data_IF_269517766219
#
_entry.id   IF_269517766219
#
_cell.length_a   1.000
_cell.length_b   1.000
_cell.length_c   1.000
_cell.angle_alpha   90.00
_cell.angle_beta   90.00
_cell.angle_gamma   90.00
#
_symmetry.space_group_name_H-M   'P 1'
#
loop_
_entity.id
_entity.type
_entity.pdbx_description
1 polymer ?
#
# COMPACT_ATOMS: atom_id res chain seq x y z
N UNK A 1 -16.07 -7.69 -22.35
CA UNK A 1 -15.23 -7.56 -23.56
C UNK A 1 -13.97 -7.23 -22.71
N UNK A 2 -12.81 -8.31 -22.94
CA UNK A 2 -11.61 -8.33 -22.74
C UNK A 2 -10.62 -6.95 -23.26
N UNK A 3 -9.97 -6.48 -22.57
CA UNK A 3 -8.74 -5.44 -23.16
C UNK A 3 -7.87 -5.98 -24.03
N UNK A 4 -7.85 -5.60 -25.15
CA UNK A 4 -6.30 -6.25 -25.84
C UNK A 4 -5.08 -5.17 -25.20
N UNK A 5 -4.89 -4.68 -24.46
CA UNK A 5 -3.92 -4.25 -24.06
C UNK A 5 -3.26 -5.55 -23.01
N UNK A 6 -1.98 -5.80 -23.02
CA UNK A 6 -1.13 -6.60 -22.75
C UNK A 6 -0.85 -6.35 -20.90
N UNK A 7 -1.01 -7.17 -20.42
CA UNK A 7 -0.89 -7.48 -18.68
C UNK A 7 0.59 -6.39 -18.17
N UNK A 8 0.15 -5.47 -17.17
CA UNK A 8 0.86 -4.45 -16.92
C UNK A 8 1.69 -4.73 -15.94
N UNK A 9 1.82 -5.77 -15.33
CA UNK A 9 2.19 -6.82 -14.52
C UNK A 9 1.15 -6.91 -13.21
N UNK A 10 1.69 -6.88 -11.62
CA UNK A 10 0.31 -6.93 -10.93
C UNK A 10 -0.02 -5.34 -10.41
N UNK A 11 -1.49 -5.44 -9.59
CA UNK A 11 -1.62 -3.76 -9.73
C UNK A 11 -0.73 -3.43 -7.95
N UNK A 12 -0.30 -2.27 -8.22
CA UNK A 12 -0.03 -2.22 -6.43
C UNK A 12 -0.35 -2.67 -5.21
N UNK A 13 -0.07 -2.94 -4.43
CA UNK A 13 -0.41 -3.18 -3.24
C UNK A 13 -1.65 -2.25 -2.76
N UNK A 14 -2.42 -2.85 -1.80
CA UNK A 14 -3.82 -2.30 -1.81
C UNK A 14 -3.72 -1.48 -0.04
N UNK A 15 -3.40 -0.34 0.33
CA UNK A 15 -2.38 0.17 1.25
C UNK A 15 -3.56 1.36 1.82
N UNK A 16 -4.61 1.34 1.84
CA UNK A 16 -6.11 2.36 2.54
C UNK A 16 -5.78 1.49 3.75
N UNK A 17 -5.97 2.48 4.52
CA UNK A 17 -6.14 2.15 6.12
C UNK A 17 -7.52 1.84 6.29
N UNK A 18 -8.14 2.23 5.95
CA UNK A 18 -9.77 1.32 5.56
C UNK A 18 -9.66 -0.26 5.46
N UNK A 19 -8.73 -0.74 5.39
CA UNK A 19 -8.81 -2.29 4.81
C UNK A 19 -7.72 -3.18 5.80
N UNK A 20 -7.35 -2.36 6.92
CA UNK A 20 -6.69 -2.97 7.59
C UNK A 20 -6.83 -2.97 9.24
N UNK A 21 -6.33 -3.64 10.03
CA UNK A 21 -6.21 -3.99 11.02
C UNK A 21 -4.92 -3.81 12.02
N UNK A 22 -5.11 -4.36 13.21
CA UNK A 22 -3.73 -4.69 14.24
C UNK A 22 -2.25 -3.69 13.78
N UNK A 23 -2.71 -2.35 13.90
CA UNK A 23 -2.26 -1.34 13.08
C UNK A 23 -0.65 -1.07 14.17
N UNK A 24 0.17 -1.43 13.93
CA UNK A 24 1.00 -0.80 14.54
C UNK A 24 2.29 0.23 14.13
N UNK A 25 2.98 1.27 14.45
CA UNK A 25 4.02 2.03 14.36
C UNK A 25 4.82 1.28 14.53
N UNK A 26 5.70 0.72 13.60
CA UNK A 26 7.52 0.25 13.98
C UNK A 26 8.65 0.71 13.22
N UNK A 27 8.74 2.33 12.92
CA UNK A 27 9.50 3.01 12.15
C UNK A 27 9.15 3.94 11.39
N UNK A 28 10.11 4.28 10.82
CA UNK A 28 9.97 5.24 9.94
C UNK A 28 10.18 5.18 8.66
N UNK A 29 10.18 5.11 7.27
CA UNK A 29 10.22 5.01 6.25
C UNK A 29 10.93 6.03 5.52
N UNK A 30 11.46 6.26 3.68
CA UNK A 30 11.95 6.98 3.41
C UNK A 30 10.82 8.20 3.25
N UNK A 31 11.39 9.31 2.90
CA UNK A 31 10.71 10.69 2.80
C UNK A 31 9.46 10.75 4.40
N UNK A 32 10.17 10.37 5.54
CA UNK A 32 9.78 10.41 6.52
C UNK A 32 7.92 10.11 6.80
N UNK A 33 7.92 9.12 5.79
CA UNK A 33 6.61 8.30 6.18
C UNK A 33 6.33 6.97 7.10
N UNK A 34 5.31 7.45 8.12
CA UNK A 34 5.48 6.27 8.94
C UNK A 34 5.65 5.24 8.79
N UNK A 35 6.04 3.82 9.20
CA UNK A 35 6.28 2.52 8.92
C UNK A 35 5.36 1.76 9.90
N UNK A 36 4.51 0.98 9.43
CA UNK A 36 3.58 0.09 10.13
C UNK A 36 3.94 -1.26 9.68
N UNK A 37 3.87 -1.98 10.93
CA UNK A 37 3.30 -3.64 10.63
C UNK A 37 1.79 -3.42 10.88
N UNK A 38 1.06 -4.46 9.79
CA UNK A 38 -0.32 -4.59 10.50
C UNK A 38 -0.96 -5.93 9.45
N UNK A 39 -1.89 -6.16 9.86
CA UNK A 39 -2.89 -7.20 8.84
C UNK A 39 -4.20 -7.00 7.72
N UNK A 40 -4.07 -7.18 7.12
CA UNK A 40 -5.66 -7.02 6.26
C UNK A 40 -6.66 -7.76 6.75
N UNK A 41 -7.80 -6.77 6.64
CA UNK A 41 -9.12 -7.44 7.46
C UNK A 41 -9.48 -8.92 6.84
N UNK A 42 -9.32 -9.22 5.31
CA UNK A 42 -10.05 -10.56 5.04
C UNK A 42 -8.78 -11.32 4.87
N UNK A 43 -7.45 -11.66 4.98
CA UNK A 43 -6.78 -12.42 4.92
C UNK A 43 -5.44 -12.68 6.51
N UNK A 44 -5.21 -13.98 6.02
CA UNK A 44 -3.80 -13.55 7.55
C UNK A 44 -2.67 -13.66 6.71
N UNK A 45 -1.70 -13.50 7.79
CA UNK A 45 -0.74 -12.11 7.39
C UNK A 45 0.14 -11.12 8.16
N UNK A 46 0.81 -10.85 8.51
CA UNK A 46 1.56 -9.63 8.77
C UNK A 46 2.34 -8.75 7.85
N UNK A 47 2.25 -7.90 7.72
CA UNK A 47 2.63 -6.96 6.38
C UNK A 47 3.24 -5.39 7.03
N UNK A 48 4.57 -5.15 6.41
CA UNK A 48 5.08 -4.27 6.57
C UNK A 48 4.92 -3.40 5.07
N UNK A 49 4.75 -2.15 5.76
CA UNK A 49 4.07 -1.04 4.51
C UNK A 49 3.40 0.15 5.40
N UNK A 50 3.52 1.28 4.51
CA UNK A 50 3.02 2.29 4.67
C UNK A 50 1.35 2.73 4.76
N UNK A 51 1.19 3.88 4.86
CA UNK A 51 -0.83 3.96 4.39
C UNK A 51 -0.84 4.57 3.44
N UNK A 52 -1.26 4.19 2.31
CA UNK A 52 -2.28 5.44 1.38
C UNK A 52 -2.67 6.94 1.76
N UNK A 53 -3.32 6.95 3.03
CA UNK A 53 -3.54 8.18 3.71
C UNK A 53 -2.35 9.30 4.07
N UNK A 54 -1.20 8.35 4.08
CA UNK A 54 -0.13 9.10 4.78
C UNK A 54 0.47 9.63 3.38
N UNK A 55 0.65 9.18 2.41
CA UNK A 55 1.52 8.90 1.02
C UNK A 55 1.03 10.20 0.89
N UNK A 56 -0.39 9.82 0.53
CA UNK A 56 -1.17 11.69 0.00
C UNK A 56 -0.77 12.77 0.06
N UNK A 57 -0.08 13.01 1.60
CA UNK A 57 0.23 14.44 1.77
C UNK A 57 1.91 14.66 1.45
N UNK A 58 2.30 13.81 1.20
CA UNK A 58 4.16 13.60 0.65
C UNK A 58 4.05 13.44 -1.47
N UNK A 59 3.46 12.57 -1.14
CA UNK A 59 3.83 12.43 -2.60
C UNK A 59 2.34 11.87 -3.36
N UNK A 60 0.99 12.40 -3.37
CA UNK A 60 -0.38 11.88 -4.08
C UNK A 60 0.40 10.91 -5.62
N UNK A 61 0.93 11.30 -6.26
CA UNK A 61 1.31 10.86 -7.35
C UNK A 61 1.83 9.18 -7.61
N UNK A 62 1.79 8.63 -5.90
CA UNK A 62 2.56 7.06 -5.73
C UNK A 62 1.18 6.42 -5.66
N UNK A 63 -0.35 7.23 -5.11
CA UNK A 63 -1.01 7.15 -4.53
C UNK A 63 -2.36 6.81 -5.83
N UNK A 64 -2.76 5.59 -5.87
CA UNK A 64 -4.12 5.69 -7.25
C UNK A 64 -5.22 4.90 -6.43
N UNK A 65 -6.30 5.03 -7.23
CA UNK A 65 -7.67 4.58 -6.71
C UNK A 65 -7.58 3.28 -7.29
N UNK A 66 -8.23 2.19 -6.48
CA UNK A 66 -8.82 1.12 -7.15
C UNK A 66 -9.85 0.84 -8.07
N UNK A 67 -10.21 -0.50 -9.04
CA UNK A 67 -11.59 -0.22 -9.39
C UNK A 67 -12.63 -0.53 -8.13
N UNK A 68 -11.70 -1.16 -7.08
CA UNK A 68 -12.67 -1.55 -6.17
C UNK A 68 -12.97 0.18 -4.85
N UNK A 69 -12.58 0.74 -5.07
CA UNK A 69 -12.50 2.19 -4.72
C UNK A 69 -11.56 2.57 -3.41
N UNK A 70 -10.33 1.91 -3.31
CA UNK A 70 -9.98 1.93 -2.00
C UNK A 70 -8.20 1.86 -3.27
N UNK A 71 -7.31 2.79 -1.88
CA UNK A 71 -6.09 3.36 -2.23
C UNK A 71 -5.36 2.34 -2.45
N UNK A 72 -4.26 2.81 -3.37
CA UNK A 72 -3.35 1.40 -3.57
C UNK A 72 -1.82 2.46 -3.70
N UNK A 73 -0.53 2.14 -3.69
CA UNK A 73 0.55 2.55 -3.71
C UNK A 73 1.50 2.09 -4.64
N UNK A 74 1.90 3.08 -4.66
CA UNK A 74 3.12 2.61 -5.97
C UNK A 74 4.37 2.48 -5.00
N UNK A 75 4.52 1.74 -4.59
CA UNK A 75 5.87 1.52 -3.18
C UNK A 75 7.57 1.98 -4.22
N UNK A 76 7.36 1.45 -5.32
CA UNK A 76 8.59 1.64 -6.13
C UNK A 76 9.03 3.37 -6.49
N UNK A 77 7.91 3.88 -6.44
CA UNK A 77 8.18 5.35 -6.67
C UNK A 77 8.75 6.40 -5.42
N UNK A 78 8.40 5.60 -4.19
CA UNK A 78 8.67 5.79 -2.89
C UNK A 78 10.13 5.39 -2.27
N UNK A 79 10.63 4.33 -3.26
CA UNK A 79 12.01 3.78 -2.66
C UNK A 79 11.34 2.46 -1.57
N UNK A 80 10.55 2.43 -1.25
CA UNK A 80 9.85 1.82 0.24
C UNK A 80 9.46 -0.25 -0.35
N UNK A 81 10.44 -1.00 0.00
CA UNK A 81 9.54 -2.14 -0.05
C UNK A 81 8.18 -2.22 0.83
N UNK A 82 7.00 -3.03 0.24
CA UNK A 82 6.45 -3.27 0.78
C UNK A 82 6.72 -4.94 0.93
N UNK A 83 5.98 -5.74 2.10
CA UNK A 83 6.60 -7.21 2.27
C UNK A 83 5.96 -7.74 3.31
N UNK A 84 5.88 -9.01 3.40
CA UNK A 84 5.43 -9.65 4.40
C UNK A 84 5.82 -10.09 5.73
N UNK A 85 5.85 -9.69 6.47
CA UNK A 85 6.81 -10.52 7.90
C UNK A 85 6.46 -11.56 8.58
N UNK A 86 5.29 -11.64 8.60
CA UNK A 86 4.45 -13.09 9.45
C UNK A 86 3.74 -13.78 8.72
#
# INVERSE_FOLDING_TARGET
MKSLRPPMGPPPPVSDVRLKTNIQRIGTAAHNLPLYAFSYLDEEGVYEGVMAQDVMNVMPAAVVVGEDGYYRVKYDMLGIEFRRIA
#
